data_IF_998577774287
#
_entry.id   IF_998577774287
#
_cell.length_a   1.000
_cell.length_b   1.000
_cell.length_c   1.000
_cell.angle_alpha   90.00
_cell.angle_beta   90.00
_cell.angle_gamma   90.00
#
_symmetry.space_group_name_H-M   'P 1'
#
loop_
_entity.id
_entity.type
_entity.pdbx_description
1 polymer ?
2 non-polymer ?
3 non-polymer ?
4 water ?
#
# COMPACT_ATOMS: atom_id res chain seq x y z
N UNK A 2 24.47 -11.44 -25.74
CA UNK A 2 24.80 -11.51 -24.31
C UNK A 2 23.66 -12.00 -23.44
N UNK A 3 24.00 -12.43 -22.23
CA UNK A 3 23.05 -13.07 -21.34
C UNK A 3 21.84 -12.18 -21.11
N UNK A 4 20.67 -12.79 -21.00
CA UNK A 4 19.41 -12.10 -20.76
C UNK A 4 18.85 -12.55 -19.41
N UNK A 5 19.44 -12.10 -18.32
CA UNK A 5 18.97 -12.51 -17.00
C UNK A 5 17.59 -11.96 -16.73
N UNK A 6 16.93 -12.57 -15.86
CA UNK A 6 15.70 -11.89 -15.51
C UNK A 6 15.98 -10.94 -14.35
N UNK A 7 15.28 -9.80 -14.26
CA UNK A 7 15.58 -8.86 -13.18
C UNK A 7 15.28 -9.46 -11.83
N UNK A 8 16.09 -9.10 -10.84
CA UNK A 8 15.77 -9.37 -9.45
C UNK A 8 15.31 -8.12 -8.72
N UNK A 9 15.14 -7.01 -9.43
CA UNK A 9 14.84 -5.74 -8.79
C UNK A 9 14.30 -4.82 -9.86
N UNK A 10 13.18 -4.15 -9.56
CA UNK A 10 12.62 -3.15 -10.46
C UNK A 10 12.40 -1.88 -9.67
N UNK A 11 12.27 -0.77 -10.39
CA UNK A 11 11.91 0.50 -9.79
C UNK A 11 10.51 0.89 -10.22
N UNK A 12 9.73 1.37 -9.24
CA UNK A 12 8.32 1.67 -9.40
C UNK A 12 8.11 3.11 -9.00
N UNK A 13 7.42 3.86 -9.86
CA UNK A 13 7.00 5.22 -9.56
C UNK A 13 5.53 5.18 -9.15
N UNK A 14 5.22 5.79 -8.00
CA UNK A 14 3.85 6.01 -7.57
C UNK A 14 3.58 7.50 -7.56
N UNK A 15 2.53 7.93 -8.22
CA UNK A 15 2.09 9.31 -8.15
C UNK A 15 0.65 9.38 -7.69
N UNK A 16 0.33 10.37 -6.87
CA UNK A 16 -1.05 10.65 -6.52
C UNK A 16 -1.30 12.15 -6.64
N UNK A 17 -2.37 12.52 -7.33
CA UNK A 17 -2.66 13.93 -7.54
C UNK A 17 -4.17 14.14 -7.52
N UNK A 18 -4.66 14.91 -6.56
CA UNK A 18 -6.02 15.41 -6.61
C UNK A 18 -6.02 16.67 -7.49
N UNK A 19 -6.56 16.55 -8.71
CA UNK A 19 -6.51 17.61 -9.72
C UNK A 19 -7.59 18.68 -9.55
N UNK A 20 -8.44 18.59 -8.54
CA UNK A 20 -9.37 19.68 -8.28
C UNK A 20 -10.32 19.95 -9.42
N UNK A 21 -10.64 18.95 -10.23
CA UNK A 21 -11.58 19.07 -11.35
C UNK A 21 -11.09 19.98 -12.47
N UNK A 22 -9.80 20.34 -12.49
CA UNK A 22 -9.27 21.28 -13.49
C UNK A 22 -8.31 20.60 -14.46
N UNK A 23 -8.29 20.99 -15.73
CA UNK A 23 -7.31 20.41 -16.64
C UNK A 23 -5.89 20.67 -16.15
N UNK A 24 -4.96 19.77 -16.44
CA UNK A 24 -3.57 19.96 -16.01
C UNK A 24 -2.86 21.02 -16.84
N UNK A 25 -1.79 21.62 -16.31
CA UNK A 25 -0.98 22.52 -17.15
C UNK A 25 -0.30 21.73 -18.25
N UNK A 26 0.47 22.41 -19.11
CA UNK A 26 1.11 21.77 -20.25
C UNK A 26 2.30 20.91 -19.83
N UNK A 27 3.07 21.35 -18.83
CA UNK A 27 4.25 20.63 -18.38
C UNK A 27 3.98 20.04 -17.00
N UNK A 28 4.08 18.72 -16.90
CA UNK A 28 4.00 18.06 -15.59
C UNK A 28 5.19 17.14 -15.38
N UNK A 29 6.24 17.30 -16.21
CA UNK A 29 7.40 16.41 -16.12
C UNK A 29 8.03 16.41 -14.72
N UNK A 30 7.92 17.51 -13.99
CA UNK A 30 8.49 17.56 -12.64
C UNK A 30 7.94 16.45 -11.76
N UNK A 31 6.67 16.09 -11.95
CA UNK A 31 6.06 15.03 -11.16
C UNK A 31 6.80 13.72 -11.33
N UNK A 32 7.05 13.32 -12.59
CA UNK A 32 7.65 12.01 -12.83
C UNK A 32 9.16 12.02 -12.62
N UNK A 33 9.77 13.19 -12.56
CA UNK A 33 11.18 13.32 -12.25
C UNK A 33 11.44 13.38 -10.75
N UNK A 34 10.41 13.40 -9.91
CA UNK A 34 10.57 13.50 -8.47
C UNK A 34 11.28 14.81 -8.10
N UNK A 35 10.83 15.90 -8.73
CA UNK A 35 11.43 17.23 -8.59
C UNK A 35 10.49 18.12 -7.81
N UNK A 36 11.02 18.83 -6.82
CA UNK A 36 10.22 19.75 -6.03
C UNK A 36 10.75 19.89 -4.62
N UNK A 37 9.96 19.52 -3.63
CA UNK A 37 10.44 19.51 -2.26
C UNK A 37 10.28 18.13 -1.65
N UNK A 38 11.04 17.89 -0.61
CA UNK A 38 10.99 16.64 0.11
C UNK A 38 12.18 15.77 -0.19
N UNK A 39 11.99 14.46 -0.21
CA UNK A 39 13.09 13.56 -0.54
C UNK A 39 13.05 13.44 -2.06
N UNK A 40 13.92 14.18 -2.74
CA UNK A 40 13.82 14.34 -4.19
C UNK A 40 14.92 13.56 -4.90
N UNK A 41 14.78 13.47 -6.22
CA UNK A 41 15.68 12.68 -7.04
C UNK A 41 16.68 13.60 -7.73
N UNK A 42 17.94 13.20 -7.73
CA UNK A 42 19.00 14.07 -8.21
C UNK A 42 18.95 14.18 -9.74
N UNK A 43 19.32 15.37 -10.22
CA UNK A 43 19.36 15.65 -11.65
C UNK A 43 20.03 14.54 -12.46
N UNK A 44 21.13 13.98 -11.93
CA UNK A 44 21.90 13.00 -12.70
C UNK A 44 21.04 11.84 -13.21
N UNK A 45 19.96 11.51 -12.48
CA UNK A 45 19.16 10.33 -12.78
C UNK A 45 17.99 10.61 -13.73
N UNK A 46 17.81 11.86 -14.17
CA UNK A 46 16.58 12.23 -14.88
C UNK A 46 16.33 11.35 -16.09
N UNK A 47 17.37 11.00 -16.83
CA UNK A 47 17.14 10.20 -18.02
C UNK A 47 16.89 8.73 -17.74
N UNK A 48 16.98 8.29 -16.47
CA UNK A 48 16.84 6.88 -16.14
C UNK A 48 15.36 6.57 -15.96
N UNK A 49 14.76 5.79 -16.85
CA UNK A 49 13.33 5.52 -16.74
C UNK A 49 13.07 4.47 -15.67
N UNK A 50 11.96 4.64 -14.95
CA UNK A 50 11.53 3.58 -14.04
C UNK A 50 10.90 2.45 -14.85
N UNK A 51 10.78 1.28 -14.22
CA UNK A 51 10.20 0.13 -14.92
C UNK A 51 8.69 0.20 -15.00
N UNK A 52 8.05 0.69 -13.95
CA UNK A 52 6.60 0.80 -13.89
C UNK A 52 6.25 2.16 -13.33
N UNK A 53 5.28 2.81 -13.95
CA UNK A 53 4.71 4.06 -13.45
C UNK A 53 3.24 3.79 -13.09
N UNK A 54 2.87 4.10 -11.86
CA UNK A 54 1.50 3.96 -11.38
C UNK A 54 1.01 5.35 -11.02
N UNK A 55 -0.03 5.82 -11.69
CA UNK A 55 -0.51 7.19 -11.56
C UNK A 55 -1.94 7.15 -11.01
N UNK A 56 -2.14 7.71 -9.82
CA UNK A 56 -3.46 7.82 -9.23
C UNK A 56 -3.92 9.27 -9.24
N UNK A 57 -5.14 9.50 -9.72
CA UNK A 57 -5.72 10.83 -9.67
C UNK A 57 -7.05 10.80 -8.91
N UNK A 58 -7.41 11.96 -8.35
CA UNK A 58 -8.73 12.18 -7.74
C UNK A 58 -9.26 13.49 -8.31
N UNK A 59 -10.58 13.63 -8.32
CA UNK A 59 -11.19 14.81 -8.93
C UNK A 59 -10.62 15.06 -10.33
N UNK A 60 -10.46 13.97 -11.08
CA UNK A 60 -9.85 14.00 -12.41
C UNK A 60 -10.91 14.32 -13.44
N UNK A 61 -10.83 15.45 -14.16
CA UNK A 61 -11.89 15.83 -15.10
C UNK A 61 -11.69 15.33 -16.54
N UNK A 62 -10.55 14.69 -16.82
CA UNK A 62 -10.21 14.28 -18.16
C UNK A 62 -10.81 12.91 -18.49
N UNK A 63 -11.06 12.70 -19.77
CA UNK A 63 -11.32 11.36 -20.28
C UNK A 63 -10.05 10.53 -20.21
N UNK A 64 -10.22 9.21 -20.21
CA UNK A 64 -9.08 8.31 -20.18
C UNK A 64 -8.15 8.51 -21.36
N UNK A 65 -8.71 8.76 -22.55
CA UNK A 65 -7.86 8.98 -23.71
C UNK A 65 -7.00 10.23 -23.56
N UNK A 66 -7.62 11.34 -23.13
CA UNK A 66 -6.88 12.58 -22.90
C UNK A 66 -5.73 12.38 -21.91
N UNK A 67 -6.05 11.83 -20.73
CA UNK A 67 -5.04 11.67 -19.68
C UNK A 67 -3.94 10.72 -20.12
N UNK A 68 -4.31 9.59 -20.72
CA UNK A 68 -3.30 8.68 -21.26
C UNK A 68 -2.35 9.39 -22.21
N UNK A 69 -2.90 10.26 -23.07
CA UNK A 69 -2.08 11.04 -24.00
C UNK A 69 -1.09 11.92 -23.27
N UNK A 70 -1.58 12.70 -22.30
CA UNK A 70 -0.73 13.62 -21.56
C UNK A 70 0.37 12.85 -20.85
N UNK A 71 0.04 11.68 -20.30
CA UNK A 71 1.01 10.91 -19.51
C UNK A 71 2.11 10.34 -20.39
N UNK A 72 1.74 9.71 -21.51
CA UNK A 72 2.74 9.16 -22.42
C UNK A 72 3.61 10.24 -23.03
N UNK A 73 3.04 11.40 -23.38
CA UNK A 73 3.88 12.47 -23.93
C UNK A 73 4.92 12.91 -22.91
N UNK A 74 4.47 13.14 -21.67
CA UNK A 74 5.38 13.56 -20.60
C UNK A 74 6.50 12.54 -20.40
N UNK A 75 6.15 11.25 -20.40
CA UNK A 75 7.17 10.22 -20.21
C UNK A 75 8.11 10.13 -21.41
N UNK A 76 7.57 10.25 -22.63
CA UNK A 76 8.44 10.29 -23.82
C UNK A 76 9.39 11.47 -23.78
N UNK A 77 8.89 12.64 -23.37
CA UNK A 77 9.76 13.80 -23.20
C UNK A 77 10.97 13.47 -22.32
N UNK A 78 10.74 12.71 -21.25
CA UNK A 78 11.76 12.46 -20.24
C UNK A 78 12.69 11.33 -20.67
N UNK A 79 12.14 10.25 -21.24
CA UNK A 79 12.84 9.00 -21.41
C UNK A 79 13.09 8.58 -22.86
N UNK A 80 12.33 9.12 -23.82
CA UNK A 80 12.37 8.67 -25.21
C UNK A 80 11.51 7.42 -25.41
N UNK A 81 11.21 6.72 -24.32
CA UNK A 81 10.51 5.45 -24.40
C UNK A 81 9.02 5.69 -24.56
N UNK A 82 8.37 4.80 -25.32
CA UNK A 82 6.92 4.82 -25.49
C UNK A 82 6.34 3.73 -24.59
N UNK A 83 5.86 4.14 -23.43
CA UNK A 83 5.42 3.18 -22.43
C UNK A 83 4.14 2.47 -22.86
N UNK A 84 4.04 1.19 -22.47
CA UNK A 84 2.84 0.40 -22.69
C UNK A 84 1.82 0.66 -21.60
N UNK A 85 0.54 0.72 -21.99
CA UNK A 85 -0.54 0.74 -21.03
C UNK A 85 -0.75 -0.67 -20.48
N UNK A 86 -0.62 -0.82 -19.17
CA UNK A 86 -0.88 -2.09 -18.50
C UNK A 86 -2.33 -2.21 -18.09
N UNK A 87 -2.84 -1.19 -17.42
CA UNK A 87 -4.23 -1.14 -17.02
C UNK A 87 -4.60 0.32 -16.80
N UNK A 88 -5.89 0.61 -16.96
CA UNK A 88 -6.43 1.91 -16.61
C UNK A 88 -7.85 1.68 -16.15
N UNK A 89 -8.20 2.20 -14.99
CA UNK A 89 -9.50 1.94 -14.42
C UNK A 89 -9.98 3.18 -13.68
N UNK A 90 -11.22 3.54 -13.91
CA UNK A 90 -11.80 4.77 -13.39
C UNK A 90 -13.11 4.47 -12.68
N UNK A 91 -13.27 5.03 -11.49
CA UNK A 91 -14.53 5.05 -10.76
C UNK A 91 -14.87 6.52 -10.53
N UNK A 92 -15.96 7.00 -11.12
CA UNK A 92 -16.36 8.40 -10.98
C UNK A 92 -15.19 9.25 -11.45
N UNK A 93 -14.57 10.07 -10.59
CA UNK A 93 -13.42 10.86 -10.98
C UNK A 93 -12.15 10.39 -10.28
N UNK A 94 -12.13 9.13 -9.84
CA UNK A 94 -10.96 8.49 -9.22
C UNK A 94 -10.40 7.51 -10.23
N UNK A 95 -9.11 7.60 -10.50
CA UNK A 95 -8.56 6.89 -11.65
C UNK A 95 -7.18 6.36 -11.30
N UNK A 96 -6.87 5.18 -11.85
CA UNK A 96 -5.53 4.61 -11.73
C UNK A 96 -5.04 4.20 -13.11
N UNK A 97 -3.80 4.59 -13.43
CA UNK A 97 -3.13 4.23 -14.68
C UNK A 97 -1.83 3.51 -14.32
N UNK A 98 -1.56 2.39 -14.97
CA UNK A 98 -0.29 1.66 -14.82
C UNK A 98 0.38 1.61 -16.18
N UNK A 99 1.61 2.15 -16.26
CA UNK A 99 2.43 2.14 -17.47
C UNK A 99 3.72 1.38 -17.23
N UNK A 100 4.26 0.73 -18.26
CA UNK A 100 5.45 -0.09 -18.05
C UNK A 100 6.35 -0.04 -19.27
N UNK A 101 7.64 -0.29 -19.03
CA UNK A 101 8.62 -0.32 -20.11
C UNK A 101 8.18 -1.37 -21.15
N UNK A 102 8.35 -1.09 -22.44
CA UNK A 102 7.92 -2.07 -23.45
C UNK A 102 8.58 -3.43 -23.28
N UNK A 103 9.81 -3.48 -22.76
CA UNK A 103 10.52 -4.74 -22.60
C UNK A 103 9.91 -5.65 -21.53
N UNK A 104 9.03 -5.14 -20.69
CA UNK A 104 8.44 -5.95 -19.64
C UNK A 104 7.11 -6.57 -20.04
N UNK A 105 6.66 -6.35 -21.28
CA UNK A 105 5.30 -6.76 -21.62
C UNK A 105 5.14 -8.28 -21.58
N UNK A 106 6.21 -9.03 -21.80
CA UNK A 106 6.15 -10.47 -21.63
C UNK A 106 6.26 -10.91 -20.18
N UNK A 107 6.69 -10.04 -19.28
CA UNK A 107 6.85 -10.39 -17.87
C UNK A 107 5.61 -10.12 -17.03
N UNK A 108 4.65 -9.35 -17.56
CA UNK A 108 3.47 -8.95 -16.82
C UNK A 108 2.28 -9.78 -17.28
N UNK A 109 1.53 -10.33 -16.32
CA UNK A 109 0.40 -11.19 -16.63
C UNK A 109 -0.62 -11.09 -15.51
N UNK A 110 -1.76 -11.76 -15.71
CA UNK A 110 -2.82 -11.84 -14.70
C UNK A 110 -3.20 -10.45 -14.20
N UNK A 111 -3.50 -9.55 -15.12
CA UNK A 111 -3.89 -8.19 -14.75
C UNK A 111 -5.35 -8.19 -14.29
N UNK A 112 -5.62 -7.60 -13.12
CA UNK A 112 -6.98 -7.35 -12.68
C UNK A 112 -7.16 -5.93 -12.18
N UNK A 113 -8.40 -5.45 -12.28
CA UNK A 113 -8.82 -4.17 -11.74
C UNK A 113 -10.10 -4.35 -10.94
N UNK A 114 -10.35 -3.43 -10.02
CA UNK A 114 -11.59 -3.43 -9.26
C UNK A 114 -11.77 -2.05 -8.63
N UNK A 115 -12.95 -1.82 -8.08
CA UNK A 115 -13.21 -0.59 -7.34
C UNK A 115 -14.17 -0.86 -6.18
N UNK A 116 -14.13 0.03 -5.19
CA UNK A 116 -15.01 -0.03 -4.03
C UNK A 116 -15.56 1.38 -3.81
N UNK A 117 -16.89 1.48 -3.72
CA UNK A 117 -17.53 2.74 -3.36
C UNK A 117 -17.73 2.82 -1.85
N UNK A 118 -17.39 3.96 -1.26
CA UNK A 118 -17.56 4.19 0.18
C UNK A 118 -18.42 5.44 0.36
N UNK A 119 -19.72 5.30 0.34
CA UNK A 119 -20.61 6.41 0.61
C UNK A 119 -21.66 6.05 1.64
N UNK A 120 -22.11 7.08 2.37
CA UNK A 120 -23.31 6.97 3.18
C UNK A 120 -24.56 6.98 2.33
N UNK A 121 -24.44 7.40 1.06
CA UNK A 121 -25.54 7.26 0.11
C UNK A 121 -25.02 6.95 -1.31
N UNK A 122 -23.81 6.39 -1.43
CA UNK A 122 -23.18 6.08 -2.72
C UNK A 122 -23.44 7.15 -3.77
N UNK A 123 -24.63 7.11 -4.38
CA UNK A 123 -25.02 8.13 -5.37
C UNK A 123 -24.76 9.55 -4.88
N UNK A 124 -24.64 9.74 -3.56
CA UNK A 124 -24.45 11.09 -3.01
C UNK A 124 -22.97 11.48 -3.05
N UNK A 125 -22.13 10.80 -2.26
CA UNK A 125 -20.72 11.05 -2.28
C UNK A 125 -20.01 10.36 -3.44
N UNK A 126 -18.82 10.87 -3.75
CA UNK A 126 -18.04 10.37 -4.88
C UNK A 126 -16.74 9.72 -4.43
N UNK A 127 -16.73 9.13 -3.24
CA UNK A 127 -15.48 8.66 -2.65
C UNK A 127 -15.38 7.16 -2.78
N UNK A 128 -14.15 6.67 -2.68
CA UNK A 128 -13.98 5.25 -2.87
C UNK A 128 -12.54 4.99 -3.28
N UNK A 129 -12.37 3.86 -3.97
CA UNK A 129 -11.02 3.42 -4.35
C UNK A 129 -11.08 2.64 -5.65
N UNK A 130 -9.99 2.72 -6.41
CA UNK A 130 -9.74 1.87 -7.59
C UNK A 130 -8.43 1.13 -7.36
N UNK A 131 -8.33 -0.09 -7.90
CA UNK A 131 -7.09 -0.83 -7.74
C UNK A 131 -6.76 -1.66 -8.95
N UNK A 132 -5.47 -2.04 -9.03
CA UNK A 132 -4.92 -2.86 -10.12
C UNK A 132 -3.95 -3.84 -9.47
N UNK A 133 -3.98 -5.10 -9.92
CA UNK A 133 -2.95 -6.03 -9.49
C UNK A 133 -2.44 -6.79 -10.71
N UNK A 134 -1.22 -7.31 -10.60
CA UNK A 134 -0.70 -8.17 -11.67
C UNK A 134 0.57 -8.86 -11.18
N UNK A 135 0.98 -9.87 -11.93
CA UNK A 135 2.21 -10.59 -11.68
C UNK A 135 3.33 -10.02 -12.53
N UNK A 136 4.45 -9.71 -11.90
CA UNK A 136 5.67 -9.38 -12.62
C UNK A 136 6.60 -10.57 -12.44
N UNK A 137 6.72 -11.41 -13.47
CA UNK A 137 7.45 -12.68 -13.35
C UNK A 137 6.80 -13.43 -12.19
N UNK A 138 7.53 -13.83 -11.16
CA UNK A 138 6.89 -14.59 -10.11
C UNK A 138 6.49 -13.76 -8.89
N UNK A 139 6.46 -12.44 -9.04
CA UNK A 139 6.12 -11.53 -7.95
C UNK A 139 4.75 -10.92 -8.19
N UNK A 140 3.91 -10.92 -7.15
CA UNK A 140 2.58 -10.33 -7.23
C UNK A 140 2.64 -8.90 -6.73
N UNK A 141 1.98 -8.00 -7.44
CA UNK A 141 1.99 -6.58 -7.11
C UNK A 141 0.57 -6.05 -7.02
N UNK A 142 0.33 -5.21 -6.04
CA UNK A 142 -0.99 -4.60 -5.88
C UNK A 142 -0.86 -3.11 -5.71
N UNK A 143 -1.82 -2.36 -6.28
CA UNK A 143 -1.85 -0.91 -6.18
C UNK A 143 -3.26 -0.42 -5.92
N UNK A 144 -3.41 0.41 -4.89
CA UNK A 144 -4.72 0.96 -4.52
C UNK A 144 -4.62 2.48 -4.52
N UNK A 145 -5.54 3.13 -5.24
CA UNK A 145 -5.69 4.59 -5.20
C UNK A 145 -7.06 4.90 -4.57
N UNK A 146 -7.07 5.57 -3.42
CA UNK A 146 -8.31 5.82 -2.72
C UNK A 146 -8.51 7.32 -2.48
N UNK A 147 -9.76 7.76 -2.55
CA UNK A 147 -10.14 9.13 -2.19
C UNK A 147 -11.09 8.98 -1.01
N UNK A 148 -10.62 9.33 0.19
CA UNK A 148 -11.40 9.11 1.40
C UNK A 148 -12.16 10.38 1.77
N UNK A 149 -13.07 10.23 2.73
CA UNK A 149 -13.96 11.31 3.17
C UNK A 149 -13.20 12.58 3.54
N UNK A 150 -13.74 13.75 3.14
CA UNK A 150 -13.07 15.02 3.41
C UNK A 150 -13.51 15.56 4.78
N UNK A 151 -12.77 16.56 5.28
CA UNK A 151 -13.20 17.28 6.47
C UNK A 151 -12.37 16.98 7.71
N UNK A 152 -11.90 18.01 8.40
CA UNK A 152 -11.00 17.81 9.54
C UNK A 152 -11.67 16.98 10.64
N UNK A 153 -12.99 17.13 10.83
CA UNK A 153 -13.70 16.44 11.90
C UNK A 153 -14.06 14.98 11.59
N UNK A 154 -13.74 14.46 10.40
CA UNK A 154 -14.25 13.18 9.92
C UNK A 154 -13.19 12.08 9.88
N UNK A 155 -12.22 12.08 10.80
CA UNK A 155 -11.19 11.05 10.75
C UNK A 155 -11.76 9.66 11.01
N UNK A 156 -12.79 9.56 11.87
CA UNK A 156 -13.41 8.25 12.08
C UNK A 156 -14.06 7.73 10.79
N UNK A 157 -14.69 8.60 10.01
CA UNK A 157 -15.26 8.16 8.73
C UNK A 157 -14.17 7.71 7.76
N UNK A 158 -13.03 8.42 7.74
CA UNK A 158 -11.96 7.98 6.87
C UNK A 158 -11.46 6.61 7.26
N UNK A 159 -11.33 6.36 8.56
CA UNK A 159 -10.90 5.04 9.01
C UNK A 159 -11.87 3.97 8.53
N UNK A 160 -13.18 4.23 8.68
CA UNK A 160 -14.20 3.30 8.15
C UNK A 160 -14.05 3.09 6.65
N UNK A 161 -13.82 4.17 5.88
CA UNK A 161 -13.61 4.02 4.44
C UNK A 161 -12.45 3.08 4.15
N UNK A 162 -11.33 3.33 4.81
CA UNK A 162 -10.18 2.46 4.68
C UNK A 162 -10.56 1.01 4.93
N UNK A 163 -11.29 0.77 6.03
CA UNK A 163 -11.56 -0.60 6.44
C UNK A 163 -12.45 -1.28 5.40
N UNK A 164 -13.39 -0.52 4.82
CA UNK A 164 -14.29 -1.08 3.82
C UNK A 164 -13.59 -1.35 2.50
N UNK A 165 -12.69 -0.45 2.06
CA UNK A 165 -11.93 -0.74 0.84
C UNK A 165 -11.09 -1.99 1.03
N UNK A 166 -10.40 -2.06 2.16
CA UNK A 166 -9.56 -3.22 2.46
C UNK A 166 -10.34 -4.52 2.41
N UNK A 167 -11.56 -4.54 2.99
CA UNK A 167 -12.31 -5.78 3.09
C UNK A 167 -12.91 -6.21 1.75
N UNK A 168 -13.34 -5.25 0.94
CA UNK A 168 -14.14 -5.59 -0.23
C UNK A 168 -13.45 -5.46 -1.57
N UNK A 169 -12.29 -4.83 -1.66
CA UNK A 169 -11.62 -4.76 -2.95
C UNK A 169 -11.12 -6.15 -3.33
N UNK A 170 -11.48 -6.59 -4.53
CA UNK A 170 -11.18 -7.95 -4.98
C UNK A 170 -10.07 -7.88 -6.03
N UNK A 171 -8.83 -8.11 -5.59
CA UNK A 171 -7.66 -8.13 -6.46
C UNK A 171 -6.90 -9.42 -6.20
N UNK A 172 -5.93 -9.70 -7.06
CA UNK A 172 -5.01 -10.79 -6.82
C UNK A 172 -5.59 -12.19 -6.98
N UNK A 173 -4.84 -13.13 -6.45
CA UNK A 173 -5.14 -14.55 -6.60
C UNK A 173 -6.37 -14.91 -5.77
N UNK A 174 -7.49 -15.16 -6.44
CA UNK A 174 -8.74 -15.45 -5.74
C UNK A 174 -8.69 -16.75 -4.95
N UNK A 175 -7.68 -17.60 -5.17
CA UNK A 175 -7.52 -18.81 -4.37
C UNK A 175 -7.11 -18.51 -2.94
N UNK A 176 -6.60 -17.32 -2.67
CA UNK A 176 -6.20 -16.91 -1.32
C UNK A 176 -7.43 -16.48 -0.52
N UNK A 177 -8.36 -17.42 -0.35
CA UNK A 177 -9.69 -17.10 0.19
C UNK A 177 -9.67 -16.37 1.52
N UNK A 178 -8.94 -16.81 2.53
CA UNK A 178 -8.97 -16.12 3.84
C UNK A 178 -8.31 -14.75 3.85
N UNK A 179 -7.63 -14.34 2.79
CA UNK A 179 -6.77 -13.16 2.84
C UNK A 179 -7.34 -12.01 2.03
N UNK A 180 -7.24 -10.82 2.61
CA UNK A 180 -7.63 -9.59 1.93
C UNK A 180 -6.42 -9.03 1.21
N UNK A 181 -6.57 -7.88 0.54
CA UNK A 181 -5.45 -7.34 -0.24
C UNK A 181 -4.21 -7.10 0.61
N UNK A 182 -4.32 -6.96 1.94
CA UNK A 182 -3.12 -6.64 2.70
C UNK A 182 -2.21 -7.85 2.88
N UNK A 183 -2.63 -9.03 2.41
CA UNK A 183 -1.75 -10.20 2.41
C UNK A 183 -1.62 -10.88 1.05
N UNK A 184 -2.32 -10.42 0.02
CA UNK A 184 -2.29 -11.14 -1.26
C UNK A 184 -1.09 -10.81 -2.14
N UNK A 185 -0.27 -9.79 -1.82
CA UNK A 185 0.76 -9.35 -2.76
C UNK A 185 2.11 -9.33 -2.09
N UNK A 186 3.15 -9.66 -2.87
CA UNK A 186 4.52 -9.46 -2.39
C UNK A 186 4.73 -8.01 -1.99
N UNK A 187 4.27 -7.09 -2.84
CA UNK A 187 4.30 -5.66 -2.56
C UNK A 187 2.93 -5.06 -2.82
N UNK A 188 2.44 -4.29 -1.86
CA UNK A 188 1.18 -3.57 -2.01
C UNK A 188 1.46 -2.10 -1.80
N UNK A 189 1.02 -1.25 -2.73
CA UNK A 189 1.14 0.20 -2.59
C UNK A 189 -0.25 0.78 -2.49
N UNK A 190 -0.47 1.60 -1.47
CA UNK A 190 -1.76 2.22 -1.22
C UNK A 190 -1.53 3.72 -1.11
N UNK A 191 -2.18 4.48 -1.99
CA UNK A 191 -1.91 5.90 -2.11
C UNK A 191 -3.23 6.62 -2.40
N UNK A 192 -3.17 7.95 -2.41
CA UNK A 192 -4.38 8.68 -2.78
C UNK A 192 -4.53 9.96 -2.00
N UNK A 193 -5.65 10.66 -2.24
CA UNK A 193 -6.08 11.74 -1.35
C UNK A 193 -6.80 11.07 -0.17
N UNK A 194 -5.99 10.72 0.84
CA UNK A 194 -6.51 10.05 2.03
C UNK A 194 -7.20 11.04 2.96
N UNK A 195 -6.99 12.34 2.76
CA UNK A 195 -7.77 13.41 3.37
C UNK A 195 -7.59 13.56 4.86
N UNK A 196 -6.58 12.92 5.45
CA UNK A 196 -6.30 13.17 6.85
C UNK A 196 -5.63 14.53 7.02
N UNK A 197 -5.96 15.22 8.10
CA UNK A 197 -5.60 16.63 8.27
C UNK A 197 -4.68 16.81 9.48
N UNK A 198 -4.09 18.00 9.56
CA UNK A 198 -3.32 18.38 10.73
C UNK A 198 -4.29 18.88 11.80
N UNK A 199 -4.30 18.22 12.95
CA UNK A 199 -5.28 18.51 13.99
C UNK A 199 -4.73 19.56 14.96
N UNK A 200 -4.85 20.82 14.55
CA UNK A 200 -4.48 21.97 15.36
C UNK A 200 -5.62 22.97 15.29
N UNK A 201 -5.73 23.88 16.26
CA UNK A 201 -6.86 24.83 16.25
C UNK A 201 -6.79 25.77 15.05
N UNK A 202 -7.98 26.13 14.52
CA UNK A 202 -8.00 27.03 13.37
C UNK A 202 -7.37 28.38 13.70
N UNK A 203 -7.50 28.83 14.94
CA UNK A 203 -6.93 30.13 15.27
C UNK A 203 -5.41 30.10 15.26
N UNK A 204 -4.79 28.92 15.12
CA UNK A 204 -3.34 28.74 15.02
C UNK A 204 -2.83 28.80 13.57
N UNK A 205 -3.68 29.15 12.60
CA UNK A 205 -3.31 28.93 11.21
C UNK A 205 -2.05 29.71 10.82
N UNK A 206 -1.90 30.95 11.31
CA UNK A 206 -0.72 31.71 10.94
C UNK A 206 0.54 31.11 11.55
N UNK A 207 0.43 30.57 12.76
CA UNK A 207 1.57 29.89 13.38
C UNK A 207 1.95 28.67 12.57
N UNK A 208 0.95 27.94 12.08
CA UNK A 208 1.22 26.78 11.25
C UNK A 208 1.95 27.20 9.98
N UNK A 209 1.48 28.28 9.34
CA UNK A 209 2.12 28.78 8.12
C UNK A 209 3.55 29.21 8.39
N UNK A 210 3.78 29.93 9.49
CA UNK A 210 5.16 30.31 9.82
C UNK A 210 6.04 29.06 9.91
N UNK A 211 5.55 28.00 10.56
CA UNK A 211 6.35 26.78 10.66
C UNK A 211 6.63 26.18 9.29
N UNK A 212 5.61 26.15 8.41
CA UNK A 212 5.82 25.65 7.05
C UNK A 212 6.88 26.47 6.34
N UNK A 213 6.82 27.79 6.49
CA UNK A 213 7.81 28.64 5.85
C UNK A 213 9.21 28.41 6.40
N UNK A 214 9.33 28.04 7.67
CA UNK A 214 10.64 27.69 8.20
C UNK A 214 10.98 26.23 7.99
N UNK A 215 10.11 25.50 7.27
CA UNK A 215 10.36 24.08 6.97
C UNK A 215 10.58 23.26 8.23
N UNK A 216 9.98 23.67 9.35
CA UNK A 216 9.98 22.82 10.55
C UNK A 216 8.64 22.09 10.57
N UNK A 217 8.63 20.92 9.97
CA UNK A 217 7.41 20.12 9.91
C UNK A 217 7.21 19.24 11.14
N UNK A 218 8.21 19.11 12.02
CA UNK A 218 8.14 18.11 13.07
C UNK A 218 6.94 18.33 13.97
N UNK A 219 6.70 19.57 14.36
CA UNK A 219 5.59 19.87 15.26
C UNK A 219 4.26 19.64 14.57
N UNK A 220 4.20 19.97 13.28
CA UNK A 220 2.99 19.76 12.51
C UNK A 220 2.70 18.28 12.32
N UNK A 221 3.75 17.50 11.99
CA UNK A 221 3.56 16.07 11.76
C UNK A 221 3.12 15.35 13.03
N UNK A 222 3.56 15.82 14.20
CA UNK A 222 3.07 15.23 15.43
C UNK A 222 1.56 15.43 15.62
N UNK A 223 0.91 16.28 14.82
CA UNK A 223 -0.54 16.42 14.90
C UNK A 223 -1.24 15.88 13.66
N UNK A 224 -0.50 15.27 12.75
CA UNK A 224 -1.07 14.68 11.55
C UNK A 224 -1.99 13.52 11.92
N UNK A 225 -3.24 13.55 11.42
CA UNK A 225 -4.20 12.53 11.84
C UNK A 225 -3.79 11.13 11.37
N UNK A 226 -3.23 11.02 10.17
CA UNK A 226 -2.88 9.70 9.67
C UNK A 226 -1.75 9.06 10.50
N UNK A 227 -0.71 9.83 10.81
CA UNK A 227 0.35 9.26 11.65
C UNK A 227 -0.18 8.88 13.03
N UNK A 228 -1.07 9.71 13.59
CA UNK A 228 -1.63 9.41 14.90
C UNK A 228 -2.47 8.14 14.85
N UNK A 229 -3.38 8.06 13.88
CA UNK A 229 -4.24 6.89 13.76
C UNK A 229 -3.45 5.63 13.42
N UNK A 230 -2.36 5.77 12.68
CA UNK A 230 -1.49 4.61 12.43
C UNK A 230 -0.81 4.18 13.72
N UNK A 231 -0.26 5.14 14.47
CA UNK A 231 0.39 4.79 15.74
C UNK A 231 -0.56 4.06 16.66
N UNK A 232 -1.82 4.48 16.68
CA UNK A 232 -2.83 3.87 17.53
C UNK A 232 -3.51 2.67 16.90
N UNK A 233 -2.98 2.17 15.78
CA UNK A 233 -3.41 0.91 15.20
C UNK A 233 -4.88 0.94 14.82
N UNK A 234 -5.34 2.12 14.35
CA UNK A 234 -6.69 2.24 13.84
C UNK A 234 -6.78 2.11 12.32
N UNK A 235 -5.67 2.26 11.60
CA UNK A 235 -5.67 2.23 10.14
C UNK A 235 -4.27 1.84 9.69
N UNK A 236 -4.17 1.25 8.49
CA UNK A 236 -2.89 0.94 7.85
C UNK A 236 -1.97 0.12 8.76
N UNK A 237 -2.52 -0.93 9.37
CA UNK A 237 -1.73 -1.81 10.23
C UNK A 237 -0.54 -2.40 9.46
N UNK A 238 0.66 -2.21 10.02
CA UNK A 238 1.88 -2.83 9.50
C UNK A 238 2.26 -2.32 8.11
N UNK A 239 1.73 -1.16 7.71
CA UNK A 239 2.21 -0.48 6.51
C UNK A 239 3.40 0.41 6.88
N UNK A 240 4.14 0.82 5.85
CA UNK A 240 5.27 1.73 5.98
C UNK A 240 4.95 3.02 5.26
N UNK A 241 5.56 4.12 5.71
CA UNK A 241 5.53 5.39 5.00
C UNK A 241 6.90 6.04 5.18
N UNK A 242 7.46 6.57 4.09
CA UNK A 242 8.72 7.32 4.18
C UNK A 242 8.50 8.61 4.99
N UNK A 243 9.53 9.07 5.68
CA UNK A 243 9.41 10.31 6.45
C UNK A 243 9.02 11.45 5.52
N UNK A 244 8.05 12.26 5.97
CA UNK A 244 7.58 13.41 5.20
C UNK A 244 8.53 14.59 5.45
N UNK A 245 9.07 15.14 4.36
CA UNK A 245 10.02 16.24 4.44
C UNK A 245 9.65 17.36 3.47
N UNK A 246 8.40 17.39 3.03
CA UNK A 246 7.86 18.38 2.10
C UNK A 246 6.69 19.09 2.77
N UNK A 247 6.37 20.29 2.26
CA UNK A 247 5.33 21.08 2.88
C UNK A 247 3.96 20.44 2.66
N UNK A 248 2.99 20.75 3.51
CA UNK A 248 1.63 20.26 3.28
C UNK A 248 1.20 20.52 1.85
N UNK A 249 0.51 19.53 1.25
CA UNK A 249 0.11 19.54 -0.15
C UNK A 249 -1.31 20.08 -0.37
N UNK A 250 -1.95 20.57 0.69
CA UNK A 250 -3.32 21.06 0.62
C UNK A 250 -3.49 22.06 1.75
N UNK A 251 -4.36 23.05 1.56
CA UNK A 251 -5.14 23.49 0.42
C UNK A 251 -4.55 24.78 -0.13
N UNK A 252 -4.12 24.78 -1.39
CA UNK A 252 -3.44 25.92 -2.00
C UNK A 252 -4.42 26.79 -2.77
N UNK A 253 -4.15 28.10 -2.81
CA UNK A 253 -4.78 28.92 -3.83
C UNK A 253 -4.27 28.45 -5.19
N UNK A 254 -5.15 28.39 -6.16
CA UNK A 254 -4.74 27.88 -7.45
C UNK A 254 -3.96 28.92 -8.25
N UNK A 255 -3.11 28.43 -9.15
CA UNK A 255 -2.33 29.21 -10.11
C UNK A 255 -1.07 29.80 -9.49
N UNK A 256 -0.87 29.63 -8.19
CA UNK A 256 0.38 29.96 -7.50
C UNK A 256 0.62 28.84 -6.49
N UNK A 257 1.83 28.80 -5.91
CA UNK A 257 2.08 27.90 -4.78
C UNK A 257 2.50 28.68 -3.54
N UNK A 258 2.14 29.95 -3.47
CA UNK A 258 2.59 30.82 -2.37
C UNK A 258 1.52 31.08 -1.32
N UNK A 259 0.32 30.52 -1.46
CA UNK A 259 -0.77 30.83 -0.54
C UNK A 259 -1.54 29.58 -0.18
N UNK A 260 -1.59 29.29 1.11
CA UNK A 260 -2.52 28.30 1.60
C UNK A 260 -3.86 28.96 1.79
N UNK A 261 -4.88 28.43 1.10
CA UNK A 261 -6.22 29.00 1.16
C UNK A 261 -7.00 28.20 2.20
N UNK A 262 -6.83 28.60 3.46
CA UNK A 262 -7.35 27.79 4.56
C UNK A 262 -8.62 28.34 5.19
N UNK A 263 -8.99 29.60 4.92
CA UNK A 263 -10.14 30.20 5.58
C UNK A 263 -11.45 29.65 5.03
N UNK A 264 -12.51 29.86 5.81
CA UNK A 264 -13.82 29.43 5.40
C UNK A 264 -14.38 30.42 4.38
N UNK A 265 -15.14 29.88 3.44
CA UNK A 265 -15.81 30.68 2.43
C UNK A 265 -16.97 29.85 1.90
N UNK A 266 -17.93 30.52 1.27
CA UNK A 266 -19.12 29.82 0.77
C UNK A 266 -18.76 28.58 -0.02
N UNK A 267 -17.72 28.67 -0.85
CA UNK A 267 -17.37 27.53 -1.70
C UNK A 267 -16.96 26.31 -0.89
N UNK A 268 -16.34 26.51 0.27
CA UNK A 268 -15.90 25.38 1.10
C UNK A 268 -16.95 24.97 2.13
N UNK A 269 -18.20 25.39 1.93
CA UNK A 269 -19.20 25.13 2.95
C UNK A 269 -18.92 25.82 4.25
N UNK A 270 -18.24 26.96 4.22
CA UNK A 270 -17.94 27.73 5.42
C UNK A 270 -17.08 26.90 6.37
N UNK A 271 -16.13 26.16 5.81
CA UNK A 271 -15.23 25.28 6.57
C UNK A 271 -13.79 25.70 6.38
N UNK A 272 -13.01 25.59 7.45
CA UNK A 272 -11.56 25.75 7.37
C UNK A 272 -10.90 24.51 6.79
N UNK A 273 -9.86 24.74 6.01
CA UNK A 273 -8.99 23.66 5.49
C UNK A 273 -7.57 24.03 5.87
N UNK A 274 -7.21 23.82 7.14
CA UNK A 274 -5.85 24.10 7.59
C UNK A 274 -4.86 23.27 6.75
N UNK A 275 -3.66 23.79 6.52
CA UNK A 275 -2.67 23.05 5.72
C UNK A 275 -2.53 21.63 6.22
N UNK A 276 -2.53 20.68 5.29
CA UNK A 276 -2.56 19.26 5.62
C UNK A 276 -1.80 18.44 4.60
N UNK A 277 -1.27 17.30 5.07
CA UNK A 277 -0.72 16.27 4.18
C UNK A 277 -1.83 15.30 3.76
N UNK A 278 -2.71 15.77 2.86
CA UNK A 278 -3.83 14.93 2.44
C UNK A 278 -3.39 13.79 1.56
N UNK A 279 -2.29 13.97 0.84
CA UNK A 279 -1.95 13.16 -0.32
C UNK A 279 -0.71 12.32 0.01
N UNK A 280 -0.87 11.01 -0.03
CA UNK A 280 0.05 10.12 0.66
C UNK A 280 0.30 8.85 -0.16
N UNK A 281 1.48 8.25 0.08
CA UNK A 281 1.84 6.95 -0.49
C UNK A 281 2.34 6.08 0.65
N UNK A 282 1.70 4.91 0.86
CA UNK A 282 2.15 3.94 1.86
C UNK A 282 2.36 2.58 1.17
N UNK A 283 3.12 1.69 1.82
CA UNK A 283 3.28 0.37 1.22
C UNK A 283 3.35 -0.72 2.29
N UNK A 284 3.16 -1.96 1.83
CA UNK A 284 3.26 -3.09 2.74
C UNK A 284 3.81 -4.25 1.91
N UNK A 285 4.95 -4.77 2.32
CA UNK A 285 5.57 -5.88 1.58
C UNK A 285 5.77 -7.09 2.50
N UNK A 286 5.82 -8.28 1.89
CA UNK A 286 6.07 -9.48 2.68
C UNK A 286 7.38 -9.33 3.45
N UNK A 287 7.50 -9.98 4.61
CA UNK A 287 8.75 -9.86 5.40
C UNK A 287 9.99 -10.30 4.63
N UNK A 288 11.07 -9.52 4.80
CA UNK A 288 12.40 -9.83 4.26
C UNK A 288 12.42 -9.89 2.73
N UNK A 289 11.50 -9.18 2.08
CA UNK A 289 11.61 -8.87 0.66
C UNK A 289 12.19 -7.47 0.54
N UNK A 290 13.13 -7.28 -0.40
CA UNK A 290 13.74 -5.97 -0.64
C UNK A 290 12.70 -4.95 -1.05
N UNK A 291 12.62 -3.84 -0.32
CA UNK A 291 11.86 -2.66 -0.80
C UNK A 291 12.48 -1.45 -0.14
N UNK A 292 12.86 -0.47 -0.96
CA UNK A 292 13.51 0.73 -0.48
C UNK A 292 12.87 1.93 -1.16
N UNK A 293 12.41 2.89 -0.36
CA UNK A 293 11.88 4.12 -0.94
C UNK A 293 13.04 5.04 -1.33
N UNK A 294 13.09 5.45 -2.60
CA UNK A 294 14.15 6.32 -3.09
C UNK A 294 13.74 7.78 -3.23
N UNK A 295 12.44 8.11 -3.16
CA UNK A 295 12.02 9.51 -3.19
C UNK A 295 10.61 9.59 -2.62
N UNK A 296 10.29 10.71 -1.98
CA UNK A 296 8.93 10.94 -1.49
C UNK A 296 8.79 12.45 -1.34
N UNK A 297 7.97 13.06 -2.17
CA UNK A 297 7.98 14.53 -2.15
C UNK A 297 6.82 15.05 -2.96
N UNK A 298 6.81 16.38 -3.11
CA UNK A 298 5.73 17.04 -3.82
C UNK A 298 6.34 18.00 -4.85
N UNK A 299 5.60 18.24 -5.92
CA UNK A 299 6.06 19.21 -6.89
C UNK A 299 5.68 20.62 -6.45
N UNK A 300 6.37 21.60 -7.03
CA UNK A 300 6.17 23.03 -6.76
C UNK A 300 5.60 23.81 -7.94
N UNK A 301 5.69 23.28 -9.15
CA UNK A 301 5.44 24.03 -10.38
C UNK A 301 4.15 23.62 -11.09
N UNK A 302 3.36 22.73 -10.51
CA UNK A 302 2.09 22.31 -11.08
C UNK A 302 0.98 22.88 -10.19
N UNK A 303 0.26 23.88 -10.69
CA UNK A 303 -0.50 24.73 -9.78
C UNK A 303 -1.96 24.88 -10.19
N UNK A 304 -2.45 24.00 -11.05
CA UNK A 304 -3.83 24.10 -11.55
C UNK A 304 -4.87 23.64 -10.53
N UNK A 305 -4.44 22.90 -9.52
CA UNK A 305 -5.30 22.31 -8.49
C UNK A 305 -5.01 22.93 -7.13
N UNK A 306 -5.96 22.79 -6.20
CA UNK A 306 -5.65 23.21 -4.84
C UNK A 306 -4.84 22.16 -4.09
N UNK A 307 -4.48 21.06 -4.75
CA UNK A 307 -3.49 20.13 -4.22
C UNK A 307 -2.22 20.19 -5.07
N UNK A 308 -1.07 19.95 -4.41
CA UNK A 308 0.08 19.64 -5.23
C UNK A 308 0.21 18.13 -5.43
N UNK A 309 0.66 17.72 -6.61
CA UNK A 309 0.98 16.31 -6.86
C UNK A 309 2.03 15.78 -5.88
N UNK A 310 1.94 14.48 -5.56
CA UNK A 310 2.93 13.80 -4.70
C UNK A 310 3.51 12.64 -5.50
N UNK A 311 4.84 12.46 -5.37
CA UNK A 311 5.58 11.36 -5.99
C UNK A 311 6.29 10.52 -4.93
N UNK A 312 6.45 9.22 -5.22
CA UNK A 312 7.32 8.36 -4.45
C UNK A 312 7.90 7.35 -5.41
N UNK A 313 9.13 6.93 -5.17
CA UNK A 313 9.74 5.88 -5.99
C UNK A 313 10.33 4.80 -5.11
N UNK A 314 10.38 3.58 -5.66
CA UNK A 314 10.77 2.40 -4.91
C UNK A 314 11.64 1.50 -5.75
N UNK A 315 12.66 0.93 -5.12
CA UNK A 315 13.29 -0.31 -5.59
C UNK A 315 12.52 -1.45 -4.96
N UNK A 316 12.06 -2.40 -5.76
CA UNK A 316 11.29 -3.51 -5.22
C UNK A 316 11.90 -4.81 -5.72
N UNK A 317 12.07 -5.77 -4.82
CA UNK A 317 12.65 -7.07 -5.22
C UNK A 317 11.60 -7.96 -5.88
N UNK A 318 12.03 -8.65 -6.94
CA UNK A 318 11.16 -9.55 -7.70
C UNK A 318 11.91 -10.86 -7.92
N UNK A 319 11.16 -11.90 -8.29
CA UNK A 319 11.74 -13.21 -8.58
C UNK A 319 11.16 -13.71 -9.91
N UNK A 320 11.65 -14.87 -10.39
CA UNK A 320 11.17 -15.38 -11.67
C UNK A 320 10.98 -16.89 -11.58
N UNK A 321 10.76 -17.51 -12.75
CA UNK A 321 10.44 -18.94 -12.84
C UNK A 321 11.54 -19.83 -12.29
N UNK A 322 11.12 -20.91 -11.63
CA UNK A 322 11.98 -21.93 -11.01
C UNK A 322 13.28 -21.36 -10.45
N UNK A 334 11.60 -34.60 0.17
CA UNK A 334 12.86 -33.91 -0.15
C UNK A 334 12.90 -32.62 0.65
N UNK A 335 12.34 -31.56 0.07
CA UNK A 335 12.05 -30.37 0.84
C UNK A 335 10.97 -30.63 1.86
N UNK A 336 11.00 -29.85 2.94
CA UNK A 336 10.10 -30.07 4.07
C UNK A 336 10.09 -28.81 4.92
N UNK A 337 8.91 -28.37 5.32
CA UNK A 337 8.78 -27.22 6.21
C UNK A 337 8.08 -27.70 7.48
N UNK A 338 8.82 -27.72 8.59
CA UNK A 338 8.35 -28.23 9.87
C UNK A 338 8.14 -27.08 10.82
N UNK A 339 7.02 -27.12 11.55
CA UNK A 339 6.69 -26.13 12.57
C UNK A 339 6.73 -26.81 13.93
N UNK A 340 7.38 -26.15 14.89
CA UNK A 340 7.47 -26.69 16.25
C UNK A 340 7.16 -25.60 17.27
N UNK A 341 6.58 -26.01 18.40
CA UNK A 341 6.36 -25.14 19.54
C UNK A 341 5.49 -23.94 19.17
N UNK A 342 4.58 -24.12 18.21
CA UNK A 342 3.82 -23.00 17.71
C UNK A 342 2.57 -22.74 18.53
N UNK A 343 2.18 -21.47 18.62
CA UNK A 343 0.94 -21.12 19.28
C UNK A 343 0.49 -19.73 18.83
N UNK A 344 -0.81 -19.51 18.93
CA UNK A 344 -1.37 -18.21 18.60
C UNK A 344 -1.95 -17.57 19.86
N UNK A 345 -1.94 -16.25 19.92
CA UNK A 345 -2.68 -15.54 20.95
C UNK A 345 -3.72 -14.67 20.26
N UNK A 346 -4.93 -14.68 20.80
CA UNK A 346 -6.07 -14.06 20.13
C UNK A 346 -6.82 -13.16 21.10
N UNK A 347 -7.23 -11.99 20.62
CA UNK A 347 -8.06 -11.10 21.43
C UNK A 347 -9.49 -11.61 21.54
N UNK A 348 -9.93 -12.47 20.61
CA UNK A 348 -11.29 -13.00 20.60
C UNK A 348 -11.74 -13.55 21.94
N UNK A 349 -13.05 -13.60 22.15
CA UNK A 349 -13.67 -14.25 23.30
C UNK A 349 -14.48 -15.46 22.88
N UNK A 350 -14.47 -15.81 21.58
CA UNK A 350 -15.11 -17.04 21.14
C UNK A 350 -14.50 -18.25 21.85
N UNK A 351 -15.34 -19.23 22.15
CA UNK A 351 -14.91 -20.47 22.80
C UNK A 351 -14.69 -21.59 21.80
N UNK A 352 -14.73 -21.28 20.50
CA UNK A 352 -14.58 -22.30 19.48
C UNK A 352 -13.19 -22.91 19.54
N UNK A 353 -13.03 -24.04 18.86
CA UNK A 353 -11.71 -24.60 18.55
C UNK A 353 -11.19 -23.97 17.25
N UNK A 354 -9.87 -23.82 17.16
CA UNK A 354 -9.23 -23.15 16.03
C UNK A 354 -8.27 -24.08 15.32
N UNK A 355 -8.21 -23.96 14.00
CA UNK A 355 -7.22 -24.67 13.19
C UNK A 355 -6.50 -23.69 12.28
N UNK A 356 -5.40 -24.17 11.69
CA UNK A 356 -4.55 -23.35 10.83
C UNK A 356 -4.71 -23.75 9.38
N UNK A 357 -4.52 -22.78 8.48
CA UNK A 357 -4.41 -23.04 7.05
C UNK A 357 -3.13 -22.40 6.55
N UNK A 358 -2.34 -23.16 5.77
CA UNK A 358 -1.10 -22.67 5.17
C UNK A 358 -1.26 -22.54 3.66
N UNK A 359 -0.97 -21.34 3.12
CA UNK A 359 -1.07 -21.07 1.69
C UNK A 359 0.25 -20.53 1.15
N UNK A 360 0.64 -20.98 -0.04
CA UNK A 360 1.88 -20.54 -0.69
C UNK A 360 1.97 -21.16 -2.09
N UNK A 361 2.53 -20.39 -3.03
CA UNK A 361 2.74 -20.90 -4.38
C UNK A 361 3.83 -21.97 -4.44
N UNK A 362 4.61 -22.16 -3.37
CA UNK A 362 5.52 -23.30 -3.28
C UNK A 362 4.81 -24.59 -2.88
N UNK A 363 3.51 -24.54 -2.61
CA UNK A 363 2.70 -25.69 -2.24
C UNK A 363 1.80 -26.10 -3.41
N UNK A 364 1.54 -27.41 -3.53
CA UNK A 364 0.65 -27.83 -4.60
C UNK A 364 -0.78 -27.35 -4.38
N UNK A 365 -1.16 -27.08 -3.12
CA UNK A 365 -2.42 -26.47 -2.72
C UNK A 365 -2.37 -26.27 -1.21
N UNK A 366 -3.23 -25.39 -0.70
CA UNK A 366 -3.10 -25.02 0.71
C UNK A 366 -3.31 -26.22 1.62
N UNK A 367 -2.73 -26.15 2.81
CA UNK A 367 -2.77 -27.26 3.76
C UNK A 367 -3.58 -26.84 4.97
N UNK A 368 -4.44 -27.73 5.43
CA UNK A 368 -5.26 -27.51 6.62
C UNK A 368 -4.72 -28.34 7.78
N UNK A 369 -4.54 -27.70 8.93
CA UNK A 369 -4.05 -28.36 10.13
C UNK A 369 -5.21 -28.92 10.97
N UNK A 370 -4.84 -29.73 11.98
CA UNK A 370 -5.83 -30.15 12.96
C UNK A 370 -6.03 -29.05 14.00
N UNK A 371 -7.08 -29.19 14.82
CA UNK A 371 -7.38 -28.15 15.79
C UNK A 371 -6.30 -28.05 16.86
N UNK A 372 -6.12 -26.83 17.39
CA UNK A 372 -5.20 -26.61 18.48
C UNK A 372 -5.86 -26.86 19.83
N UNK A 373 -5.09 -26.58 20.89
CA UNK A 373 -5.56 -26.69 22.26
C UNK A 373 -5.67 -25.30 22.88
N UNK A 374 -6.83 -25.00 23.46
CA UNK A 374 -7.07 -23.67 24.03
C UNK A 374 -6.64 -23.62 25.49
N UNK A 375 -6.10 -22.47 25.88
CA UNK A 375 -5.79 -22.20 27.28
C UNK A 375 -5.84 -20.70 27.48
N UNK A 376 -6.06 -20.29 28.72
CA UNK A 376 -6.13 -18.87 29.03
C UNK A 376 -4.73 -18.30 29.18
N UNK A 377 -4.43 -17.27 28.41
CA UNK A 377 -3.14 -16.61 28.47
C UNK A 377 -2.87 -15.98 29.82
N UNK A 378 -1.67 -15.45 30.01
CA UNK A 378 -1.35 -14.79 31.27
C UNK A 378 -2.27 -13.61 31.50
N UNK A 379 -2.41 -12.74 30.50
CA UNK A 379 -3.12 -11.48 30.63
C UNK A 379 -4.59 -11.58 30.27
N UNK A 380 -5.17 -12.78 30.34
CA UNK A 380 -6.58 -12.95 30.04
C UNK A 380 -6.90 -13.01 28.57
N UNK A 381 -5.93 -13.36 27.74
CA UNK A 381 -6.14 -13.53 26.31
C UNK A 381 -6.31 -15.03 26.03
N UNK A 382 -6.72 -15.36 24.82
CA UNK A 382 -6.83 -16.75 24.42
C UNK A 382 -5.51 -17.22 23.80
N UNK A 383 -5.02 -18.36 24.26
CA UNK A 383 -3.81 -18.98 23.71
C UNK A 383 -4.20 -20.31 23.08
N UNK A 384 -3.93 -20.45 21.79
CA UNK A 384 -4.18 -21.68 21.04
C UNK A 384 -2.82 -22.31 20.76
N UNK A 385 -2.55 -23.46 21.37
CA UNK A 385 -1.27 -24.15 21.23
C UNK A 385 -1.36 -25.26 20.18
N UNK A 386 -0.35 -25.33 19.31
CA UNK A 386 -0.32 -26.36 18.29
C UNK A 386 0.80 -27.38 18.47
N UNK A 387 1.85 -27.06 19.23
CA UNK A 387 2.88 -28.06 19.53
C UNK A 387 3.61 -28.53 18.29
N UNK A 388 3.89 -29.83 18.25
CA UNK A 388 4.51 -30.47 17.09
C UNK A 388 3.49 -31.25 16.25
N UNK A 389 2.20 -31.00 16.47
CA UNK A 389 1.10 -31.63 15.75
C UNK A 389 0.88 -31.07 14.36
N UNK A 390 1.55 -29.99 13.99
CA UNK A 390 1.21 -29.36 12.73
C UNK A 390 1.70 -30.21 11.55
N UNK A 391 1.03 -30.11 10.40
CA UNK A 391 1.49 -30.85 9.22
C UNK A 391 2.88 -30.39 8.83
N UNK A 392 3.67 -31.33 8.31
CA UNK A 392 4.94 -31.00 7.67
C UNK A 392 4.66 -30.70 6.19
N UNK A 393 4.81 -29.43 5.80
CA UNK A 393 4.56 -29.01 4.43
C UNK A 393 5.63 -29.54 3.49
N UNK A 394 5.20 -30.01 2.31
CA UNK A 394 6.11 -30.54 1.31
C UNK A 394 6.14 -29.63 0.08
N UNK A 395 7.10 -28.72 -0.01
CA UNK A 395 7.14 -27.81 -1.16
C UNK A 395 7.39 -28.58 -2.45
N UNK A 396 6.92 -28.00 -3.56
CA UNK A 396 7.03 -28.65 -4.86
C UNK A 396 8.43 -28.53 -5.43
N UNK A 397 9.22 -27.55 -4.99
CA UNK A 397 10.61 -27.38 -5.37
C UNK A 397 11.44 -27.34 -4.10
N UNK A 398 12.56 -28.07 -4.11
CA UNK A 398 13.41 -28.19 -2.93
C UNK A 398 14.67 -27.34 -2.99
N UNK A 399 15.02 -26.81 -4.17
CA UNK A 399 16.23 -26.02 -4.32
C UNK A 399 16.24 -24.84 -3.34
N UNK A 400 17.30 -24.67 -2.55
CA UNK A 400 17.31 -23.57 -1.57
C UNK A 400 17.33 -22.19 -2.20
N UNK A 401 17.82 -22.05 -3.43
CA UNK A 401 17.75 -20.76 -4.09
C UNK A 401 16.30 -20.37 -4.35
N UNK A 402 15.40 -21.36 -4.48
CA UNK A 402 13.98 -21.06 -4.64
C UNK A 402 13.25 -21.00 -3.30
N UNK A 403 13.47 -22.00 -2.43
CA UNK A 403 12.67 -22.10 -1.21
C UNK A 403 12.94 -20.97 -0.23
N UNK A 404 14.18 -20.46 -0.19
CA UNK A 404 14.53 -19.42 0.78
C UNK A 404 13.85 -18.09 0.44
N UNK A 405 13.36 -17.96 -0.78
CA UNK A 405 12.72 -16.75 -1.29
C UNK A 405 11.21 -16.79 -1.19
N UNK A 406 10.65 -17.85 -0.60
CA UNK A 406 9.22 -18.01 -0.55
C UNK A 406 8.64 -17.52 0.78
N UNK A 407 7.31 -17.49 0.84
CA UNK A 407 6.55 -17.06 2.00
C UNK A 407 5.38 -17.99 2.19
N UNK A 408 4.98 -18.15 3.45
CA UNK A 408 3.85 -18.96 3.84
C UNK A 408 2.84 -18.04 4.50
N UNK A 409 1.65 -17.95 3.92
CA UNK A 409 0.56 -17.22 4.53
C UNK A 409 -0.17 -18.15 5.49
N UNK A 410 -0.55 -17.63 6.65
CA UNK A 410 -1.24 -18.40 7.68
C UNK A 410 -2.57 -17.75 8.01
N UNK A 411 -3.63 -18.54 8.03
CA UNK A 411 -4.93 -18.12 8.55
C UNK A 411 -5.32 -19.04 9.69
N UNK A 412 -5.72 -18.49 10.83
CA UNK A 412 -6.25 -19.26 11.94
C UNK A 412 -7.77 -19.18 11.86
N UNK A 413 -8.42 -20.33 11.68
CA UNK A 413 -9.85 -20.41 11.40
C UNK A 413 -10.62 -21.06 12.55
N UNK A 414 -11.85 -20.61 12.73
CA UNK A 414 -12.78 -21.24 13.65
C UNK A 414 -13.27 -22.55 13.05
N UNK A 415 -13.16 -23.64 13.80
CA UNK A 415 -13.72 -24.89 13.31
C UNK A 415 -15.24 -24.89 13.39
N UNK A 416 -15.84 -24.04 14.23
CA UNK A 416 -17.29 -23.92 14.27
C UNK A 416 -17.83 -23.21 13.04
N UNK A 417 -17.19 -22.11 12.63
CA UNK A 417 -17.76 -21.28 11.59
C UNK A 417 -16.95 -21.30 10.30
N UNK A 418 -15.70 -21.77 10.34
CA UNK A 418 -14.77 -21.78 9.22
C UNK A 418 -14.36 -20.39 8.77
N UNK A 419 -14.62 -19.36 9.58
CA UNK A 419 -14.15 -18.02 9.29
C UNK A 419 -12.80 -17.80 9.92
N UNK A 420 -11.99 -17.01 9.24
CA UNK A 420 -10.69 -16.65 9.78
C UNK A 420 -10.85 -15.62 10.88
N UNK A 421 -10.05 -15.80 11.93
CA UNK A 421 -9.95 -14.86 13.05
C UNK A 421 -8.62 -14.12 13.01
N UNK A 422 -7.75 -14.45 12.06
CA UNK A 422 -6.51 -13.75 11.94
C UNK A 422 -5.68 -14.31 10.82
N UNK A 423 -4.91 -13.44 10.17
CA UNK A 423 -4.09 -13.76 9.02
C UNK A 423 -2.72 -13.14 9.17
N UNK A 424 -1.68 -13.86 8.73
CA UNK A 424 -0.33 -13.34 8.80
C UNK A 424 0.54 -14.04 7.79
N UNK A 425 1.84 -13.76 7.88
CA UNK A 425 2.78 -14.20 6.84
C UNK A 425 4.15 -14.49 7.43
N UNK A 426 4.75 -15.61 7.02
CA UNK A 426 6.06 -16.05 7.49
C UNK A 426 7.00 -16.18 6.29
N UNK A 427 8.16 -15.51 6.37
CA UNK A 427 9.20 -15.65 5.36
C UNK A 427 9.98 -16.94 5.57
N UNK A 428 10.36 -17.59 4.47
CA UNK A 428 11.30 -18.72 4.51
C UNK A 428 12.75 -18.28 4.40
N UNK A 429 13.01 -16.98 4.27
CA UNK A 429 14.36 -16.44 4.23
C UNK A 429 15.06 -16.65 5.56
N UNK A 430 15.58 -17.86 5.79
CA UNK A 430 16.13 -18.22 7.08
C UNK A 430 17.66 -18.23 7.06
N UNK A 431 18.26 -18.01 8.23
CA UNK A 431 19.71 -18.04 8.33
C UNK A 431 20.28 -19.46 8.37
N UNK A 432 19.45 -20.49 8.42
CA UNK A 432 19.99 -21.84 8.43
C UNK A 432 18.90 -22.80 7.99
N UNK A 433 19.31 -23.96 7.50
CA UNK A 433 18.37 -25.02 7.18
C UNK A 433 18.63 -26.21 8.08
N UNK A 434 17.69 -27.15 8.09
CA UNK A 434 17.76 -28.30 9.00
C UNK A 434 18.04 -27.85 10.44
N UNK A 435 17.55 -26.67 10.81
CA UNK A 435 17.81 -26.07 12.11
C UNK A 435 16.56 -25.39 12.61
N UNK A 436 16.23 -25.59 13.89
CA UNK A 436 15.06 -24.90 14.43
C UNK A 436 15.36 -23.43 14.70
N UNK A 437 14.43 -22.58 14.34
CA UNK A 437 14.62 -21.14 14.38
C UNK A 437 13.30 -20.47 14.70
N UNK A 438 13.32 -19.37 15.44
CA UNK A 438 12.05 -18.72 15.80
C UNK A 438 11.39 -18.06 14.62
N UNK A 439 10.04 -18.11 14.60
CA UNK A 439 9.22 -17.39 13.64
C UNK A 439 8.15 -16.59 14.38
N UNK A 440 7.68 -15.53 13.74
CA UNK A 440 6.67 -14.67 14.34
C UNK A 440 5.94 -13.91 13.24
N UNK A 441 4.61 -13.74 13.40
CA UNK A 441 3.84 -12.80 12.57
C UNK A 441 2.70 -12.27 13.40
N UNK A 442 2.41 -10.97 13.35
CA UNK A 442 1.15 -10.50 13.91
C UNK A 442 0.02 -11.07 13.07
N UNK A 443 -1.17 -11.06 13.67
CA UNK A 443 -2.38 -11.54 13.01
C UNK A 443 -3.35 -10.38 12.90
N UNK A 444 -3.91 -10.18 11.71
CA UNK A 444 -5.00 -9.23 11.52
C UNK A 444 -6.20 -9.93 10.90
N UNK A 445 -7.41 -9.41 11.13
CA UNK A 445 -8.58 -9.87 10.41
C UNK A 445 -9.38 -8.64 10.01
N UNK A 446 -9.81 -8.60 8.74
CA UNK A 446 -10.50 -7.42 8.20
C UNK A 446 -9.69 -6.15 8.47
N UNK A 447 -8.37 -6.28 8.53
CA UNK A 447 -7.48 -5.14 8.64
C UNK A 447 -7.19 -4.68 10.05
N UNK A 448 -7.76 -5.31 11.07
CA UNK A 448 -7.52 -4.94 12.46
C UNK A 448 -6.68 -6.00 13.17
N UNK A 449 -5.86 -5.56 14.11
CA UNK A 449 -5.00 -6.48 14.85
C UNK A 449 -5.87 -7.36 15.74
N UNK A 450 -5.70 -8.70 15.63
CA UNK A 450 -6.49 -9.65 16.41
C UNK A 450 -5.64 -10.63 17.20
N UNK A 451 -4.33 -10.62 17.04
CA UNK A 451 -3.51 -11.57 17.79
C UNK A 451 -2.11 -11.70 17.21
N UNK A 452 -1.48 -12.83 17.53
CA UNK A 452 -0.09 -13.05 17.18
C UNK A 452 0.13 -14.55 17.00
N UNK A 453 1.11 -14.89 16.16
CA UNK A 453 1.49 -16.29 15.91
C UNK A 453 3.02 -16.42 16.04
N UNK A 454 3.47 -17.35 16.87
CA UNK A 454 4.90 -17.49 17.11
C UNK A 454 5.22 -18.96 17.29
N UNK A 455 6.50 -19.28 17.10
CA UNK A 455 6.95 -20.64 17.27
C UNK A 455 8.29 -20.82 16.59
N UNK A 456 8.54 -22.05 16.19
CA UNK A 456 9.82 -22.39 15.60
C UNK A 456 9.55 -23.07 14.26
N UNK A 457 10.52 -22.95 13.38
CA UNK A 457 10.44 -23.55 12.06
C UNK A 457 11.74 -24.29 11.82
N UNK A 458 11.68 -25.30 10.94
CA UNK A 458 12.86 -26.03 10.53
C UNK A 458 12.67 -26.32 9.04
N UNK A 459 13.60 -25.83 8.23
CA UNK A 459 13.51 -25.89 6.78
C UNK A 459 14.51 -26.91 6.23
N UNK A 460 14.01 -27.83 5.41
CA UNK A 460 14.85 -28.81 4.73
C UNK A 460 14.81 -28.50 3.23
N UNK A 461 15.99 -28.26 2.65
CA UNK A 461 16.17 -28.11 1.21
C UNK A 461 17.04 -29.26 0.68
N UNK A 462 17.26 -29.27 -0.64
CA UNK A 462 18.17 -30.25 -1.21
C UNK A 462 19.62 -29.99 -0.83
N UNK A 463 19.94 -28.77 -0.39
CA UNK A 463 21.30 -28.40 -0.01
C UNK A 463 22.20 -28.27 -1.24
X LIG B 1 -3.73 -12.45 -9.98
X LIG B 1 -1.81 -11.73 -8.65
X LIG B 1 -6.18 -15.53 -11.83
X LIG B 1 -7.38 -15.38 -10.89
X LIG B 1 -7.07 -15.83 -9.48
X LIG B 1 -6.01 -17.86 -10.12
X LIG B 1 -4.73 -17.06 -10.39
X LIG B 1 -7.95 -11.46 -11.40
X LIG B 1 -6.78 -11.94 -10.53
X LIG B 1 -5.72 -12.73 -11.31
X LIG B 1 -4.53 -13.33 -10.58
X LIG B 1 -4.20 -14.71 -10.51
X LIG B 1 -3.07 -15.10 -9.81
X LIG B 1 -2.28 -14.15 -9.20
X LIG B 1 -2.66 -12.82 -9.30
X LIG B 1 -1.21 -10.90 -8.17
X LIG B 1 -4.97 -15.82 -11.10
X LIG B 1 -5.84 -12.84 -12.49
X LIG B 1 -6.97 -17.22 -9.33
X LIG C 1 7.95 -13.44 -4.36
X LIG C 1 8.82 -12.74 -5.35
X LIG C 1 8.76 -13.40 -2.74
X LIG C 1 7.94 -15.24 -4.69
X LIG C 1 8.46 -14.22 -2.16
X LIG C 1 8.49 -12.50 -2.23
X LIG C 1 9.82 -13.42 -2.87
X LIG C 1 7.23 -15.45 -5.44
X LIG C 1 7.68 -15.76 -3.80
X LIG C 1 8.90 -15.54 -5.01
X LIG D 1 2.52 -16.62 -1.95
X LIG D 1 3.21 -17.99 -2.05
X LIG D 1 3.53 -15.41 -2.82
X LIG D 1 2.44 -16.03 -0.24
X LIG D 1 3.75 -14.60 -2.16
X LIG D 1 2.99 -15.03 -3.65
X LIG D 1 4.43 -15.86 -3.14
X LIG D 1 1.84 -15.16 -0.19
X LIG D 1 3.41 -15.80 0.10
X LIG D 1 2.03 -16.79 0.38
X LIG E 1 2.37 -9.72 8.80
X LIG E 1 1.75 -10.06 7.48
X LIG E 1 2.63 -7.92 8.94
X LIG E 1 4.13 -10.26 8.81
X LIG E 1 3.41 -7.73 9.65
X LIG E 1 1.74 -7.46 9.27
X LIG E 1 2.92 -7.53 8.00
X LIG E 1 4.50 -10.24 9.81
X LIG E 1 4.70 -9.61 8.20
X LIG E 1 4.19 -11.24 8.44
#
# INVERSE_FOLDING_TARGET
SMEQPEPDMITIFIGTWNMGNAPPPKKITSWFLSKGQGKTRDDSADYIPHDIYVIGTQEDPLSEKEWLEILKHSLQEITSVTFKTVAIHTLWNIRIVVLAKPEHENRISHICTDNVKTGIANTLGNKGAVGVSFMFNGTSLGFVNSHLTSGSEKKLRRNQNYMNILRFLALGDKKLSPFNITHRFTHLFWFGDLNYRVDLPTWEAETIIQKIKQQQYADLLSHDQLLTERREQKVFLHFEEEEITFAPTYRFERLTRDKYAYTKQKATGMKYNLPSWCDRVLWKSYPLVHVVCQSYGSTSDIMTSDHSPVFATFEAGVTSQFVSKNGPGTVDSQGQIEFLRCYATLKTKSQTKFYLEFHSSCLESFVKSQEGENEEGSEGELVVKFGETLPKLKPIISDPEYLLDQHILISIKSSDSDESYGEGCIALRLEATETQLPIYTPLTHHGELTGHFQGEIKLQTSQ
X3F N10 C11 C14 C15 C16 C18 C19 C01 C02 C03 C05 C06 C07 C08 C09 N12 N13 O04 O17
DMS S O C1 C2 H11 H12 H13 H21 H22 H23
DMS S O C1 C2 H11 H12 H13 H21 H22 H23
DMS S O C1 C2 H11 H12 H13 H21 H22 H23
#
